data_IF_758875004477
#
_entry.id   IF_758875004477
#
_cell.length_a   1.000
_cell.length_b   1.000
_cell.length_c   1.000
_cell.angle_alpha   90.00
_cell.angle_beta   90.00
_cell.angle_gamma   90.00
#
_symmetry.space_group_name_H-M   'P 1'
#
loop_
_entity.id
_entity.type
_entity.pdbx_description
1 polymer ?
#
# COMPACT_ATOMS: atom_id res chain seq x y z
N UNK A 1 6.70 -5.93 15.69
CA UNK A 1 7.47 -6.94 15.04
C UNK A 1 8.47 -6.87 15.02
N UNK A 2 9.34 -5.43 14.72
CA UNK A 2 10.87 -5.18 14.19
C UNK A 2 11.56 -6.12 12.72
N UNK A 3 12.18 -5.44 12.97
CA UNK A 3 13.34 -6.01 11.14
C UNK A 3 13.42 -7.40 11.29
N UNK A 4 13.40 -7.88 11.60
CA UNK A 4 14.01 -9.37 11.62
C UNK A 4 12.68 -10.00 11.60
N UNK A 5 11.78 -9.90 12.02
CA UNK A 5 10.33 -10.50 11.78
C UNK A 5 9.86 -10.26 10.75
N UNK A 6 9.93 -8.46 10.21
CA UNK A 6 9.16 -8.21 8.67
C UNK A 6 10.14 -9.22 7.42
N UNK A 7 11.16 -9.19 7.57
CA UNK A 7 11.99 -9.69 6.60
C UNK A 7 11.69 -11.20 6.53
N UNK A 8 11.41 -11.95 8.04
CA UNK A 8 11.00 -13.45 7.82
C UNK A 8 9.30 -13.68 7.05
N UNK A 9 8.66 -12.39 7.60
CA UNK A 9 6.99 -12.50 6.68
C UNK A 9 7.24 -11.93 5.39
N UNK A 10 8.13 -11.53 4.96
CA UNK A 10 8.26 -10.99 3.22
C UNK A 10 8.51 -12.43 2.71
N UNK A 11 9.69 -13.38 3.29
CA UNK A 11 10.27 -14.30 2.91
C UNK A 11 8.78 -15.33 2.37
N UNK A 12 7.85 -15.98 3.33
CA UNK A 12 6.60 -16.44 3.28
C UNK A 12 6.21 -15.84 2.04
N UNK A 13 6.13 -14.14 1.66
CA UNK A 13 4.58 -13.86 1.25
C UNK A 13 4.82 -14.01 0.07
N UNK A 14 3.97 -14.23 -0.61
CA UNK A 14 3.30 -14.79 -2.38
C UNK A 14 3.28 -13.61 -3.10
N UNK A 15 4.22 -12.57 -3.05
CA UNK A 15 3.70 -11.53 -3.68
C UNK A 15 5.46 -10.46 -3.50
N UNK A 16 5.21 -9.64 -4.11
CA UNK A 16 6.10 -8.86 -4.24
C UNK A 16 6.35 -7.37 -3.34
N UNK A 17 7.02 -7.32 -2.02
CA UNK A 17 7.49 -6.05 -1.44
C UNK A 17 8.10 -5.25 -2.06
N UNK A 18 7.20 -3.80 -1.94
CA UNK A 18 7.66 -2.68 -2.38
C UNK A 18 7.94 -1.75 -1.87
N UNK A 19 9.30 -0.55 -1.36
CA UNK A 19 8.77 0.55 -1.05
C UNK A 19 10.18 1.33 -1.21
N UNK A 20 10.00 2.14 -2.22
CA UNK A 20 11.16 3.28 -2.88
C UNK A 20 11.63 4.22 -1.36
N UNK A 21 10.76 4.44 -0.48
CA UNK A 21 11.67 5.61 1.00
C UNK A 21 12.33 4.85 1.98
N UNK A 22 11.90 2.95 1.89
CA UNK A 22 12.74 2.35 2.81
C UNK A 22 14.72 2.15 2.73
N UNK A 23 15.32 3.51 3.14
CA UNK A 23 16.46 3.18 2.76
C UNK A 23 17.75 2.48 4.26
N UNK A 24 18.86 2.09 4.10
CA UNK A 24 19.64 2.56 4.79
C UNK A 24 20.44 3.69 5.25
N UNK A 25 19.88 3.68 6.64
CA UNK A 25 20.97 5.19 7.01
C UNK A 25 22.23 4.73 7.90
N UNK A 26 22.79 3.49 7.57
CA UNK A 26 24.31 3.56 8.13
C UNK A 26 25.39 4.47 7.66
N UNK A 27 25.87 5.40 8.33
CA UNK A 27 26.79 6.28 8.48
C UNK A 27 27.92 5.91 7.94
N UNK A 28 28.62 4.40 8.08
CA UNK A 28 29.37 4.09 8.07
C UNK A 28 29.90 2.96 6.48
N UNK A 29 27.94 2.80 6.26
CA UNK A 29 28.26 2.26 4.72
C UNK A 29 28.83 2.28 3.67
N UNK A 30 29.46 1.35 2.55
CA UNK A 30 30.08 1.78 1.30
C UNK A 30 28.84 2.79 0.10
N UNK A 31 27.64 2.48 0.61
CA UNK A 31 26.34 3.09 -0.53
C UNK A 31 25.90 3.87 0.29
N UNK A 32 25.89 5.39 0.43
CA UNK A 32 24.64 6.10 1.29
C UNK A 32 23.97 5.83 0.63
N UNK A 33 22.79 5.79 1.52
CA UNK A 33 20.89 5.58 0.81
C UNK A 33 20.64 4.68 0.30
N UNK A 34 21.22 3.13 0.53
CA UNK A 34 20.93 1.69 0.04
C UNK A 34 19.56 1.50 0.32
N UNK A 35 18.80 1.38 -0.81
CA UNK A 35 17.36 0.71 -1.24
C UNK A 35 17.17 -0.53 -0.10
N UNK A 36 16.24 -0.88 0.72
CA UNK A 36 16.30 -1.88 1.76
C UNK A 36 15.31 -2.75 0.76
N UNK A 37 14.30 -2.67 0.17
CA UNK A 37 13.14 -3.05 -0.75
C UNK A 37 13.46 -2.10 -2.28
N UNK A 38 12.70 -3.29 -3.15
CA UNK A 38 12.85 -2.62 -4.58
C UNK A 38 11.93 -1.73 -4.33
N UNK A 39 11.90 -0.21 -5.32
CA UNK A 39 11.27 0.77 -5.33
C UNK A 39 9.56 0.47 -5.79
N UNK A 40 10.01 -0.63 -6.88
CA UNK A 40 8.91 -0.63 -7.69
C UNK A 40 8.61 -2.16 -8.32
N UNK A 41 7.65 -2.01 -9.53
CA UNK A 41 7.36 -3.04 -9.83
C UNK A 41 6.52 -2.94 -11.22
N UNK A 42 7.00 -3.93 -12.00
CA UNK A 42 5.90 -3.64 -13.21
C UNK A 42 5.10 -4.91 -13.72
N UNK A 43 4.29 -4.99 -13.97
CA UNK A 43 3.31 -6.01 -14.46
C UNK A 43 2.71 -5.63 -15.83
N UNK A 44 2.19 -6.68 -16.28
CA UNK A 44 1.27 -6.67 -17.74
C UNK A 44 0.21 -7.54 -17.47
N UNK A 45 -0.92 -6.66 -17.48
CA UNK A 45 -2.07 -7.15 -17.08
C UNK A 45 -3.71 -6.74 -18.65
N UNK A 46 -3.63 -7.34 -19.10
CA UNK A 46 -4.96 -7.01 -20.12
C UNK A 46 -4.60 -6.54 -21.06
N UNK A 47 -2.75 -6.41 -21.79
CA UNK A 47 -2.28 -6.05 -22.62
C UNK A 47 -1.70 -4.60 -21.86
N UNK A 48 -2.32 -3.95 -21.38
CA UNK A 48 -1.41 -2.84 -20.39
C UNK A 48 -0.02 -3.13 -19.82
N UNK A 49 0.62 -2.25 -19.65
CA UNK A 49 1.80 -2.94 -18.86
C UNK A 49 1.91 -1.45 -17.58
N UNK A 50 1.55 -1.62 -16.32
CA UNK A 50 1.33 -0.79 -15.17
C UNK A 50 3.33 -0.79 -14.57
N UNK A 51 3.62 0.20 -14.56
CA UNK A 51 4.44 0.56 -13.02
C UNK A 51 3.63 0.63 -12.00
N UNK A 52 3.70 0.22 -10.99
CA UNK A 52 3.56 0.08 -9.54
C UNK A 52 4.81 0.32 -8.26
N UNK A 53 4.66 1.86 -7.97
CA UNK A 53 5.68 2.25 -7.00
C UNK A 53 4.95 2.01 -5.82
N UNK A 54 6.06 1.20 -4.59
CA UNK A 54 5.69 1.52 -3.68
C UNK A 54 6.25 2.23 -2.21
N UNK A 55 5.39 2.82 -1.36
CA UNK A 55 5.31 3.92 -0.38
C UNK A 55 5.23 3.14 0.90
N UNK A 56 6.14 3.59 1.77
CA UNK A 56 5.98 2.79 3.38
C UNK A 56 5.49 4.27 3.92
N UNK A 57 4.68 4.22 5.01
CA UNK A 57 4.48 5.49 5.85
C UNK A 57 6.08 5.91 6.53
N UNK A 58 6.08 6.97 6.14
CA UNK A 58 7.20 8.02 6.38
C UNK A 58 7.59 8.50 8.28
N UNK A 59 6.83 8.01 8.61
CA UNK A 59 6.77 8.85 10.44
C UNK A 59 6.88 7.31 11.01
N UNK A 60 7.25 6.19 10.35
CA UNK A 60 6.88 4.67 10.81
C UNK A 60 8.64 4.22 11.96
N UNK A 61 9.59 5.44 11.88
CA UNK A 61 10.16 5.25 13.51
C UNK A 61 10.04 6.27 13.89
N UNK A 62 8.83 7.05 13.98
CA UNK A 62 8.78 8.01 15.13
C UNK A 62 7.65 7.43 15.92
N UNK A 63 6.79 7.11 15.39
CA UNK A 63 5.60 5.79 15.85
C UNK A 63 5.96 4.73 16.65
N UNK A 64 6.54 4.55 16.37
CA UNK A 64 7.07 2.89 16.95
C UNK A 64 8.07 2.90 17.68
N UNK A 65 8.13 2.07 19.00
CA UNK A 65 10.04 1.83 19.24
C UNK A 65 10.94 1.85 18.56
N UNK A 66 12.38 2.31 18.70
CA UNK A 66 13.19 2.86 17.80
C UNK A 66 14.58 1.30 17.21
N UNK A 67 14.35 0.65 18.40
CA UNK A 67 14.81 -0.30 17.89
C UNK A 67 14.27 -1.32 16.72
N UNK A 68 13.19 -0.95 16.17
CA UNK A 68 12.21 -2.37 15.15
C UNK A 68 12.49 -1.46 13.64
N UNK A 69 13.40 -0.61 14.17
CA UNK A 69 13.83 0.31 12.39
C UNK A 69 14.94 0.75 12.31
N UNK A 70 15.98 0.58 13.67
CA UNK A 70 17.30 0.87 13.62
C UNK A 70 18.21 1.13 12.43
N UNK A 71 18.51 1.85 12.15
CA UNK A 71 19.83 1.70 10.56
C UNK A 71 18.37 1.55 9.30
N UNK A 72 16.87 2.09 9.61
CA UNK A 72 16.38 2.12 8.24
C UNK A 72 15.75 4.20 8.51
N UNK A 73 15.72 4.35 7.87
CA UNK A 73 14.71 5.65 7.26
C UNK A 73 13.42 5.14 6.07
N UNK A 74 12.55 6.14 6.43
CA UNK A 74 11.55 6.46 5.81
C UNK A 74 10.94 7.65 5.01
N UNK A 75 11.61 8.58 5.24
CA UNK A 75 11.29 10.23 4.61
C UNK A 75 10.61 10.34 3.42
N UNK A 76 9.40 10.93 3.53
CA UNK A 76 8.89 11.58 2.35
C UNK A 76 9.93 12.02 1.18
N UNK A 77 10.37 11.15 -0.06
CA UNK A 77 11.43 11.44 -0.99
C UNK A 77 10.51 11.91 -2.13
N UNK A 78 10.03 13.06 -2.50
CA UNK A 78 9.22 13.21 -3.59
C UNK A 78 10.14 13.67 -4.58
N UNK A 79 11.39 13.90 -4.20
CA UNK A 79 12.36 13.90 -5.82
C UNK A 79 12.82 12.33 -5.93
N UNK A 80 13.23 11.22 -5.28
CA UNK A 80 13.20 10.09 -5.61
C UNK A 80 12.28 9.48 -6.36
N UNK A 81 10.76 9.60 -5.82
CA UNK A 81 9.38 9.36 -6.26
C UNK A 81 9.39 9.86 -7.53
N UNK A 82 9.87 10.86 -7.90
CA UNK A 82 9.49 11.38 -9.29
C UNK A 82 10.73 10.90 -10.58
N UNK A 83 12.11 10.69 -9.99
CA UNK A 83 12.90 9.78 -11.04
C UNK A 83 12.13 8.60 -10.96
N UNK A 84 11.80 7.80 -10.25
CA UNK A 84 11.13 6.45 -10.56
C UNK A 84 9.71 6.64 -11.30
N UNK A 85 9.59 7.57 -11.48
CA UNK A 85 7.67 7.55 -12.27
C UNK A 85 8.26 8.43 -13.56
N UNK A 86 9.57 8.81 -13.96
CA UNK A 86 10.08 9.54 -15.18
C UNK A 86 11.08 7.93 -15.85
N UNK A 87 11.68 7.22 -14.75
CA UNK A 87 12.22 6.26 -15.36
C UNK A 87 11.31 4.92 -15.58
N UNK A 88 9.58 5.04 -15.12
CA UNK A 88 8.94 4.18 -15.70
C UNK A 88 8.47 4.88 -17.09
N UNK A 89 7.99 5.97 -17.05
CA UNK A 89 7.24 6.66 -18.34
C UNK A 89 8.61 6.47 -19.40
N UNK A 90 9.88 6.91 -19.13
CA UNK A 90 10.82 7.20 -20.55
C UNK A 90 11.93 6.02 -20.83
N UNK A 91 11.55 5.09 -19.89
CA UNK A 91 12.28 3.67 -19.97
C UNK A 91 11.53 2.60 -20.30
N UNK A 92 10.86 1.86 -18.96
CA UNK A 92 10.41 1.16 -19.13
C UNK A 92 8.68 1.21 -20.01
N UNK A 93 8.64 2.02 -20.58
CA UNK A 93 7.58 2.66 -21.66
C UNK A 93 6.03 2.48 -20.98
N UNK A 94 5.75 2.44 -19.50
CA UNK A 94 4.22 1.95 -18.89
C UNK A 94 3.65 2.64 -19.28
N UNK A 95 2.12 2.23 -19.90
CA UNK A 95 1.02 2.53 -19.89
C UNK A 95 0.42 3.27 -18.67
N UNK A 96 0.66 3.22 -17.51
CA UNK A 96 -0.28 3.21 -16.33
C UNK A 96 1.35 3.18 -15.33
N UNK A 97 1.25 4.60 -14.46
CA UNK A 97 1.94 4.42 -13.32
C UNK A 97 1.13 4.62 -11.50
N UNK A 98 0.83 3.89 -11.11
CA UNK A 98 0.34 3.46 -10.19
C UNK A 98 1.02 3.77 -8.60
N UNK A 99 1.07 4.42 -7.52
CA UNK A 99 1.82 4.96 -6.54
C UNK A 99 0.92 3.84 -5.62
N UNK A 100 1.59 2.82 -4.46
CA UNK A 100 0.49 2.36 -3.59
C UNK A 100 0.79 2.88 -2.10
N UNK A 101 0.41 3.84 -1.89
CA UNK A 101 0.81 4.59 -0.66
C UNK A 101 0.34 4.10 0.58
N UNK A 102 1.09 3.96 1.74
CA UNK A 102 1.09 4.08 2.85
C UNK A 102 1.10 5.73 3.74
N UNK A 103 1.37 7.11 3.13
CA UNK A 103 1.70 8.55 3.89
C UNK A 103 0.39 8.87 4.36
N UNK A 104 -0.96 8.41 3.84
CA UNK A 104 -2.11 8.99 5.02
C UNK A 104 -2.56 9.94 3.41
N UNK A 105 -3.50 9.97 3.52
CA UNK A 105 -4.36 10.62 2.57
C UNK A 105 -4.29 11.82 2.47
N UNK A 106 -4.16 12.92 3.30
CA UNK A 106 -3.95 13.92 2.95
C UNK A 106 -2.40 14.67 2.60
N UNK A 107 -1.21 13.50 2.87
CA UNK A 107 0.13 13.62 2.39
C UNK A 107 0.18 13.73 0.91
N UNK A 108 -0.48 12.13 0.85
CA UNK A 108 -0.84 12.15 -0.69
C UNK A 108 -1.30 12.83 -1.31
N UNK A 109 -2.44 13.52 -1.08
CA UNK A 109 -2.51 14.76 -1.49
C UNK A 109 -1.65 15.89 -2.04
N UNK A 110 -0.44 16.23 -1.30
CA UNK A 110 0.64 16.86 -1.03
C UNK A 110 1.70 16.12 -1.81
N UNK A 111 1.98 15.09 -1.97
CA UNK A 111 2.58 14.12 -2.96
C UNK A 111 2.09 14.18 -4.29
N UNK A 112 1.05 14.15 -4.94
CA UNK A 112 0.32 14.34 -6.28
C UNK A 112 0.14 15.78 -6.38
N UNK A 113 0.63 16.69 -5.66
CA UNK A 113 0.86 18.21 -6.17
C UNK A 113 2.23 18.40 -6.59
N UNK A 114 3.30 17.63 -5.85
CA UNK A 114 4.69 17.74 -5.51
C UNK A 114 5.12 16.64 -7.51
N UNK A 115 4.38 15.69 -7.43
CA UNK A 115 4.69 14.73 -8.39
C UNK A 115 3.96 14.91 -9.74
N UNK A 116 4.90 15.00 -10.88
CA UNK A 116 3.93 14.51 -12.10
C UNK A 116 4.29 13.37 -12.25
N UNK A 117 3.10 12.87 -13.30
CA UNK A 117 2.89 11.44 -14.43
C UNK A 117 2.57 10.13 -13.34
N UNK A 118 2.01 10.28 -12.00
CA UNK A 118 1.21 9.55 -11.55
C UNK A 118 0.25 9.44 -12.22
N UNK A 119 -0.56 8.00 -12.50
CA UNK A 119 -1.82 8.23 -12.56
C UNK A 119 -2.88 7.96 -11.39
N UNK A 120 -2.33 7.00 -10.71
CA UNK A 120 -3.47 6.77 -9.58
C UNK A 120 -2.46 6.54 -8.27
N UNK A 121 -2.82 7.18 -7.13
CA UNK A 121 -2.26 6.69 -5.87
C UNK A 121 -3.94 5.64 -5.05
N UNK A 122 -3.13 5.08 -4.83
CA UNK A 122 -3.96 3.85 -4.16
C UNK A 122 -3.59 4.37 -2.02
N UNK A 123 -4.29 5.03 -1.80
CA UNK A 123 -3.81 5.71 -0.13
C UNK A 123 -4.48 4.71 0.64
N UNK A 124 -3.64 4.71 1.67
CA UNK A 124 -3.41 3.93 3.18
C UNK A 124 -3.82 5.02 4.51
N UNK A 125 -3.24 4.01 5.38
CA UNK A 125 -2.83 4.74 6.42
C UNK A 125 -4.44 5.47 7.30
N UNK A 126 -4.86 6.20 6.50
CA UNK A 126 -5.25 7.52 7.79
C UNK A 126 -6.97 6.77 7.64
N UNK A 127 -7.06 5.97 6.93
CA UNK A 127 -8.54 4.78 7.21
C UNK A 127 -9.69 5.40 7.01
N UNK A 128 -9.73 6.67 6.21
CA UNK A 128 -10.81 7.20 5.44
C UNK A 128 -11.54 6.36 4.06
N UNK A 129 -12.61 6.18 4.40
CA UNK A 129 -13.14 5.76 2.77
C UNK A 129 -13.72 6.42 2.18
N UNK A 130 -13.50 6.47 1.27
CA UNK A 130 -13.90 7.45 -0.15
C UNK A 130 -14.67 6.82 -1.12
N UNK A 131 -15.77 6.77 -1.57
CA UNK A 131 -16.74 6.23 -2.75
C UNK A 131 -16.64 7.23 -3.79
N UNK A 132 -15.74 8.43 -3.73
CA UNK A 132 -15.47 9.30 -5.06
C UNK A 132 -13.76 9.09 -4.91
N UNK A 133 -13.32 9.36 -6.04
CA UNK A 133 -11.69 10.03 -6.12
C UNK A 133 -11.39 11.26 -5.68
N UNK A 134 -10.35 12.05 -5.28
CA UNK A 134 -10.32 12.96 -5.35
C UNK A 134 -9.26 13.33 -6.92
N UNK A 135 -9.22 14.36 -7.41
CA UNK A 135 -8.02 14.46 -8.25
C UNK A 135 -7.44 15.57 -8.08
N UNK A 136 -5.79 15.21 -8.53
CA UNK A 136 -5.00 16.69 -8.01
C UNK A 136 -3.88 16.34 -9.48
N UNK A 137 -3.64 17.60 -9.80
CA UNK A 137 -2.87 17.62 -11.47
C UNK A 137 -2.92 16.38 -12.44
N UNK A 138 -4.24 16.05 -12.69
CA UNK A 138 -4.42 14.63 -13.28
C UNK A 138 -4.19 13.38 -12.50
N UNK A 139 -3.64 13.19 -11.47
CA UNK A 139 -3.69 12.18 -10.46
C UNK A 139 -4.74 11.96 -9.76
N UNK A 140 -5.16 10.86 -9.99
CA UNK A 140 -6.41 9.96 -9.59
C UNK A 140 -5.85 9.24 -7.72
N UNK A 141 -6.38 10.12 -6.51
CA UNK A 141 -6.24 9.41 -5.45
C UNK A 141 -7.60 8.52 -4.53
N UNK A 142 -7.61 7.57 -4.24
CA UNK A 142 -8.39 6.39 -4.04
C UNK A 142 -8.23 6.06 -2.61
N UNK A 143 -8.99 5.63 -1.95
CA UNK A 143 -8.82 5.42 -0.41
C UNK A 143 -9.86 4.28 -0.06
N UNK A 144 -9.76 3.27 0.51
CA UNK A 144 -10.60 2.13 0.85
C UNK A 144 -11.17 1.68 2.49
N UNK A 145 -11.04 2.93 3.03
CA UNK A 145 -11.06 2.65 4.56
C UNK A 145 -10.04 1.84 5.01
N UNK A 146 -11.00 0.82 5.94
CA UNK A 146 -10.21 0.24 6.44
C UNK A 146 -10.57 -1.28 6.99
N UNK A 147 -9.91 -2.24 8.09
CA UNK A 147 -10.35 -3.74 8.32
C UNK A 147 -11.57 -4.45 7.59
N UNK A 148 -11.10 -4.43 6.57
CA UNK A 148 -11.53 -5.21 5.43
C UNK A 148 -13.03 -4.76 5.01
N UNK A 149 -13.58 -3.50 5.44
CA UNK A 149 -15.09 -3.06 5.40
C UNK A 149 -15.55 -2.59 3.97
N UNK A 150 -14.49 -2.64 3.03
CA UNK A 150 -14.72 -2.11 1.65
C UNK A 150 -13.42 -2.64 0.70
N UNK A 151 -14.18 -3.23 -0.57
CA UNK A 151 -12.88 -3.61 -1.52
C UNK A 151 -12.75 -1.98 -2.43
N UNK A 152 -12.12 -1.68 -2.70
CA UNK A 152 -12.00 -0.25 -3.74
C UNK A 152 -11.41 -1.24 -4.91
N UNK A 153 -12.32 -0.83 -5.95
CA UNK A 153 -12.94 -1.61 -7.51
C UNK A 153 -12.46 -0.75 -8.36
N UNK A 154 -11.01 0.03 -8.93
CA UNK A 154 -10.68 1.13 -9.67
C UNK A 154 -10.79 0.16 -11.51
N UNK A 155 -10.91 -0.24 -12.10
CA UNK A 155 -10.76 -0.53 -13.08
C UNK A 155 -10.38 0.78 -14.83
N UNK A 156 -9.19 0.03 -15.14
CA UNK A 156 -8.59 1.26 -15.88
C UNK A 156 -8.33 0.59 -17.56
N UNK A 157 -8.97 1.98 -18.14
CA UNK A 157 -8.12 2.06 -20.17
C UNK A 157 -7.03 2.58 -20.00
N UNK A 158 -5.89 1.65 -20.29
CA UNK A 158 -4.32 2.29 -20.04
C UNK A 158 -3.92 1.13 -21.72
N UNK A 159 -3.11 2.32 -22.08
CA UNK A 159 -2.65 1.96 -23.52
C UNK A 159 -1.96 2.77 -24.38
N UNK A 160 -0.87 2.30 -25.28
CA UNK A 160 -0.54 3.35 -26.14
C UNK A 160 0.63 4.13 -24.88
N UNK A 161 0.66 4.18 -23.82
CA UNK A 161 2.05 4.92 -23.09
C UNK A 161 0.72 6.49 -22.13
N UNK A 162 -0.66 5.89 -22.33
CA UNK A 162 -1.14 6.50 -21.09
C UNK A 162 -2.48 6.11 -20.85
N UNK A 163 -3.55 6.37 -19.40
CA UNK A 163 -4.80 6.44 -19.55
C UNK A 163 -6.10 6.94 -20.16
N UNK A 164 -6.15 5.99 -20.91
CA UNK A 164 -7.53 6.81 -21.60
C UNK A 164 -8.87 6.78 -20.65
N UNK A 165 -9.01 6.45 -19.48
CA UNK A 165 -10.32 6.24 -18.85
C UNK A 165 -9.87 5.58 -17.45
N UNK A 166 -11.09 6.11 -16.51
CA UNK A 166 -10.94 4.83 -15.44
C UNK A 166 -12.80 4.88 -14.94
N UNK A 167 -13.23 3.84 -14.03
CA UNK A 167 -14.14 3.95 -13.02
C UNK A 167 -13.71 3.23 -11.92
N UNK A 168 -14.54 4.08 -10.57
CA UNK A 168 -13.97 3.72 -9.00
C UNK A 168 -15.31 3.15 -8.85
N UNK A 169 -15.40 2.33 -7.89
CA UNK A 169 -16.54 1.91 -6.89
C UNK A 169 -15.44 1.41 -5.55
N UNK A 170 -16.06 2.03 -4.51
CA UNK A 170 -16.14 1.43 -3.09
C UNK A 170 -17.07 0.19 -2.54
N UNK A 171 -16.74 -0.50 -2.80
CA UNK A 171 -17.81 -2.11 -2.60
C UNK A 171 -17.54 -2.34 -1.27
N UNK A 172 -18.94 -2.37 -0.32
CA UNK A 172 -18.79 -2.49 0.82
C UNK A 172 -18.89 -4.23 1.16
N UNK A 173 -18.09 -5.04 2.23
CA UNK A 173 -18.04 -5.95 2.51
C UNK A 173 -19.11 -5.96 3.74
N UNK A 174 -20.78 -6.36 3.30
CA UNK A 174 -21.54 -6.90 3.71
C UNK A 174 -21.43 -8.43 4.61
N UNK A 175 -20.78 -8.82 5.33
CA UNK A 175 -20.87 -10.27 5.98
C UNK A 175 -22.34 -10.63 5.69
N UNK A 176 -23.67 -10.20 6.57
CA UNK A 176 -24.82 -10.80 6.23
C UNK A 176 -25.52 -11.51 4.73
N UNK A 177 -24.65 -10.35 3.95
CA UNK A 177 -25.23 -10.75 2.68
C UNK A 177 -24.38 -11.04 1.77
N UNK A 178 -23.11 -11.80 1.92
CA UNK A 178 -21.60 -11.74 1.59
C UNK A 178 -21.78 -13.00 1.95
N UNK A 179 -21.67 -14.95 1.62
CA UNK A 179 -21.36 -15.64 2.16
C UNK A 179 -19.80 -15.63 2.05
N UNK A 180 -19.19 -16.49 3.38
CA UNK A 180 -18.08 -16.70 3.67
C UNK A 180 -17.48 -17.20 2.72
N UNK A 181 -16.12 -17.08 2.10
CA UNK A 181 -15.49 -18.37 1.61
C UNK A 181 -15.05 -19.77 2.17
N UNK A 182 -15.24 -20.86 2.26
CA UNK A 182 -15.08 -22.14 3.26
C UNK A 182 -13.81 -22.75 3.17
N UNK A 183 -12.65 -22.49 2.14
CA UNK A 183 -11.39 -22.37 2.25
C UNK A 183 -10.93 -21.40 3.32
N UNK A 184 -11.52 -19.81 3.23
CA UNK A 184 -11.05 -18.70 4.25
C UNK A 184 -11.53 -19.05 5.98
N UNK A 185 -12.91 -19.58 5.88
CA UNK A 185 -12.99 -19.83 7.51
C UNK A 185 -12.79 -20.85 8.05
N UNK A 186 -12.04 -22.18 7.17
CA UNK A 186 -11.55 -23.14 7.52
C UNK A 186 -10.31 -22.48 7.83
N UNK A 187 -9.28 -21.80 7.10
CA UNK A 187 -7.98 -21.22 7.62
C UNK A 187 -7.70 -20.22 8.95
N UNK A 188 -8.92 -19.61 8.73
CA UNK A 188 -9.06 -19.04 10.47
C UNK A 188 -9.39 -19.41 11.21
N UNK A 189 -10.38 -20.72 11.39
CA UNK A 189 -11.15 -21.59 12.53
C UNK A 189 -9.59 -22.19 13.06
N UNK A 190 -8.85 -22.58 12.03
CA UNK A 190 -7.71 -23.42 12.20
C UNK A 190 -6.37 -22.64 12.96
N UNK A 191 -6.41 -21.34 12.69
CA UNK A 191 -5.66 -20.47 13.47
C UNK A 191 -5.73 -19.98 14.65
N UNK A 192 -6.65 -20.01 15.09
CA UNK A 192 -8.11 -19.40 16.36
C UNK A 192 -7.96 -20.70 17.01
N UNK A 193 -8.42 -21.47 16.52
CA UNK A 193 -8.54 -23.00 17.58
C UNK A 193 -7.57 -23.30 18.52
N UNK A 194 -6.19 -22.89 19.03
CA UNK A 194 -5.45 -23.43 19.62
C UNK A 194 -5.68 -21.94 21.00
N UNK A 195 -6.19 -21.13 20.69
CA UNK A 195 -6.74 -19.98 21.35
C UNK A 195 -7.99 -19.42 22.00
N UNK A 196 -8.28 -20.19 21.08
CA UNK A 196 -10.12 -20.14 21.14
C UNK A 196 -11.11 -19.74 22.83
N UNK A 197 -10.42 -20.75 23.95
CA UNK A 197 -10.44 -20.54 24.64
C UNK A 197 -10.05 -18.95 25.53
N UNK A 198 -9.08 -18.58 24.76
CA UNK A 198 -8.71 -17.50 25.77
C UNK A 198 -9.13 -16.01 24.84
N UNK A 199 -9.43 -16.03 23.72
CA UNK A 199 -10.06 -15.34 22.87
C UNK A 199 -11.60 -15.09 23.09
N UNK A 200 -12.36 -16.34 23.19
CA UNK A 200 -13.39 -16.08 23.73
C UNK A 200 -13.74 -16.17 25.35
N UNK A 201 -12.97 -15.68 26.10
CA UNK A 201 -12.99 -15.56 27.57
C UNK A 201 -13.82 -14.01 28.01
N UNK A 202 -15.32 -14.27 28.73
CA UNK A 202 -15.66 -13.13 28.61
C UNK A 202 -15.14 -12.09 29.78
N UNK A 203 -14.39 -10.91 29.93
CA UNK A 203 -13.66 -10.24 30.50
C UNK A 203 -14.92 -9.59 31.05
N UNK A 204 -15.62 -8.98 30.40
CA UNK A 204 -16.82 -7.92 31.27
C UNK A 204 -18.72 -7.86 29.95
N UNK A 205 -19.10 -7.05 29.97
CA UNK A 205 -20.39 -6.74 29.17
C UNK A 205 -20.54 -5.39 29.47
N UNK A 206 -21.09 -4.79 28.13
CA UNK A 206 -22.08 -3.51 27.92
C UNK A 206 -23.06 -3.47 28.33
N UNK A 207 -23.79 -2.43 28.19
CA UNK A 207 -25.42 -2.53 28.06
C UNK A 207 -26.15 -1.95 27.19
N UNK A 208 -25.16 -2.15 26.11
CA UNK A 208 -25.95 -1.76 24.56
C UNK A 208 -25.54 -2.64 23.25
N UNK A 209 -25.51 -3.59 23.73
CA UNK A 209 -24.82 -4.60 22.39
C UNK A 209 -25.79 -5.10 22.37
#
# INVERSE_FOLDING_TARGET
>A
YGKERVLELIEMLDAKFIAQNVIGNDPFADDYEELIFEPYTIEERGGAKIGVIGQAFPFTSTANPKEFTEGWSFGIRPETLQDYVDELRNEHKVDCVVVISHDGFSVDQEVARMVNGVDFILSGHTHDPSPAPIVINDTVIVIAGSHGKYVGRLDIDAKDGKVNGYEYKLVPIASSMIPADPAGEKLVEGLYAPFAAELNQVLGTTKNT
#
